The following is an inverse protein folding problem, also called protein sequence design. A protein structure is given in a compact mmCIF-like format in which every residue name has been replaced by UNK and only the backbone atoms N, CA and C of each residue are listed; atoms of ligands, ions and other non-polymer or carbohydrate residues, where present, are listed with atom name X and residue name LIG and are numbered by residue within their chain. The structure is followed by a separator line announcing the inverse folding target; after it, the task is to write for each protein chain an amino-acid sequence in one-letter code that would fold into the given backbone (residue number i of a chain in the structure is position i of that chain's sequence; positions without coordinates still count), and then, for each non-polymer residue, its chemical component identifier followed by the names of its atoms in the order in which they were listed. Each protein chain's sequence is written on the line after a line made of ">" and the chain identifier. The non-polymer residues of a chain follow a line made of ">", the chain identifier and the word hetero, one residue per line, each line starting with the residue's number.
data_IF_618017359031
#
_entry.id   IF_618017359031
#
_cell.length_a   1.000
_cell.length_b   1.000
_cell.length_c   1.000
_cell.angle_alpha   90.00
_cell.angle_beta   90.00
_cell.angle_gamma   90.00
#
_symmetry.space_group_name_H-M   'P 1'
#
loop_
_entity.id
_entity.type
_entity.pdbx_description
1 polymer ?
#
# COMPACT_ATOMS: atom_id res chain seq x y z
N UNK A 1 -9.17 42.00 -5.95
CA UNK A 1 -8.25 41.86 -6.59
C UNK A 1 -6.58 41.03 -6.41
N UNK A 2 -6.36 40.39 -7.17
CA UNK A 2 -5.18 39.47 -7.34
C UNK A 2 -5.01 38.06 -5.82
N UNK A 3 -5.62 36.90 -6.66
CA UNK A 3 -5.02 35.81 -6.21
C UNK A 3 -3.85 35.41 -6.62
N UNK A 4 -3.51 34.30 -6.24
CA UNK A 4 -2.22 33.30 -6.07
C UNK A 4 -2.07 32.50 -5.23
N UNK A 5 -1.76 30.72 -5.11
CA UNK A 5 -2.34 30.17 -6.06
C UNK A 5 -2.11 28.74 -5.37
N UNK A 6 -3.59 27.78 -5.34
CA UNK A 6 -3.30 27.18 -4.41
C UNK A 6 -3.36 25.56 -5.61
N UNK A 7 -2.01 24.91 -5.46
CA UNK A 7 -2.26 23.90 -6.75
C UNK A 7 -3.28 22.70 -5.86
N UNK A 8 -3.64 21.85 -6.51
CA UNK A 8 -4.50 21.00 -6.29
C UNK A 8 -3.35 19.93 -5.74
N UNK A 9 -3.31 19.37 -4.91
CA UNK A 9 -2.31 17.69 -4.18
C UNK A 9 -2.85 16.74 -5.36
N UNK A 10 -2.57 16.90 -6.28
CA UNK A 10 -3.09 15.38 -7.19
C UNK A 10 -1.72 15.43 -8.23
N UNK A 11 -0.70 14.94 -7.65
CA UNK A 11 0.21 14.46 -8.47
C UNK A 11 1.81 13.77 -7.64
N UNK A 12 1.28 12.30 -7.88
CA UNK A 12 2.37 11.80 -6.99
C UNK A 12 2.28 9.79 -7.67
N UNK A 13 1.20 9.77 -8.35
CA UNK A 13 1.09 7.95 -8.66
C UNK A 13 1.64 7.80 -10.10
N UNK A 14 2.29 7.20 -10.66
CA UNK A 14 2.34 6.75 -12.21
C UNK A 14 3.19 7.55 -13.20
N UNK A 15 4.72 7.12 -13.47
CA UNK A 15 5.13 6.65 -14.31
C UNK A 15 6.37 5.72 -14.23
N UNK A 16 6.03 4.62 -14.75
CA UNK A 16 7.16 3.55 -15.61
C UNK A 16 6.40 2.06 -15.68
N UNK A 17 5.98 2.61 -16.96
CA UNK A 17 6.04 1.78 -18.04
C UNK A 17 6.23 2.08 -19.26
N UNK A 18 7.22 1.70 -19.35
CA UNK A 18 7.99 0.82 -20.89
C UNK A 18 7.55 0.50 -21.41
N UNK A 19 7.27 0.79 -22.80
CA UNK A 19 6.42 -0.77 -23.79
C UNK A 19 7.18 -1.73 -23.77
N UNK A 20 6.84 -3.07 -23.51
CA UNK A 20 6.61 -4.25 -23.96
C UNK A 20 6.34 -4.80 -25.69
N UNK A 21 7.29 -4.52 -26.55
CA UNK A 21 7.01 -4.99 -27.72
C UNK A 21 6.17 -6.32 -27.97
N UNK A 22 5.24 -6.05 -28.95
CA UNK A 22 4.51 -7.59 -29.76
C UNK A 22 4.78 -7.93 -30.26
N UNK A 23 6.02 -9.10 -30.40
CA UNK A 23 6.38 -9.95 -31.47
C UNK A 23 5.70 -11.24 -31.72
N UNK A 24 5.21 -11.34 -33.08
CA UNK A 24 4.37 -11.96 -34.01
C UNK A 24 5.73 -12.93 -34.42
N UNK A 25 5.05 -14.45 -34.98
CA UNK A 25 5.23 -14.51 -36.46
C UNK A 25 4.30 -15.06 -36.98
N UNK A 26 4.40 -15.12 -38.07
CA UNK A 26 3.94 -15.43 -39.22
C UNK A 26 3.05 -16.85 -39.19
N UNK A 27 2.29 -17.95 -39.78
CA UNK A 27 1.90 -19.06 -39.92
C UNK A 27 2.19 -19.98 -41.42
N UNK A 28 2.02 -20.81 -41.94
CA UNK A 28 1.65 -21.79 -42.65
C UNK A 28 0.78 -23.24 -42.74
N UNK A 29 0.52 -23.51 -43.81
CA UNK A 29 -0.73 -24.70 -43.89
C UNK A 29 0.37 -26.27 -43.88
N UNK A 30 -0.73 -27.00 -43.63
CA UNK A 30 -0.97 -28.19 -44.44
C UNK A 30 -0.53 -29.54 -43.93
N UNK A 31 -1.29 -30.58 -43.93
CA UNK A 31 -1.32 -32.69 -43.93
C UNK A 31 -2.64 -32.73 -43.23
N UNK A 32 -3.43 -33.47 -44.50
CA UNK A 32 -4.75 -34.67 -44.21
C UNK A 32 -3.74 -35.72 -43.25
N UNK A 33 -4.71 -36.75 -42.71
CA UNK A 33 -4.43 -37.85 -42.41
C UNK A 33 -5.22 -38.36 -41.66
N UNK A 34 -5.95 -39.13 -41.66
CA UNK A 34 -7.54 -39.83 -40.72
C UNK A 34 -7.03 -40.65 -39.80
N UNK A 35 -8.19 -41.64 -39.11
CA UNK A 35 -8.23 -42.97 -38.74
C UNK A 35 -8.72 -43.13 -36.97
N UNK A 36 -9.61 -43.77 -37.12
CA UNK A 36 -10.62 -43.83 -36.06
C UNK A 36 -9.79 -44.11 -34.38
N UNK A 37 -10.99 -43.73 -33.70
CA UNK A 37 -10.61 -44.93 -32.63
C UNK A 37 -10.72 -44.29 -30.97
N UNK A 38 -12.11 -44.16 -30.28
CA UNK A 38 -12.02 -44.71 -29.11
C UNK A 38 -12.09 -43.20 -27.74
N UNK A 39 -12.91 -43.17 -27.01
CA UNK A 39 -13.67 -42.23 -26.25
C UNK A 39 -12.47 -42.19 -24.99
N UNK A 40 -11.34 -40.99 -24.94
CA UNK A 40 -11.09 -40.54 -23.39
C UNK A 40 -11.53 -38.46 -23.34
N UNK A 41 -12.19 -38.79 -22.55
CA UNK A 41 -12.76 -37.56 -21.38
C UNK A 41 -11.79 -36.61 -21.58
N UNK A 42 -11.07 -36.30 -22.27
CA UNK A 42 -9.42 -35.27 -21.88
C UNK A 42 -10.20 -34.48 -20.46
N UNK A 43 -9.62 -34.90 -19.41
CA UNK A 43 -9.75 -34.00 -18.26
C UNK A 43 -9.06 -32.79 -18.43
N UNK A 44 -9.65 -31.81 -18.53
CA UNK A 44 -9.57 -30.43 -19.18
C UNK A 44 -9.02 -29.76 -17.51
N UNK A 45 -7.78 -29.64 -17.11
CA UNK A 45 -7.17 -29.48 -15.58
C UNK A 45 -7.40 -28.09 -16.19
N UNK A 46 -8.45 -27.44 -15.50
CA UNK A 46 -8.82 -25.50 -15.46
C UNK A 46 -7.48 -25.55 -14.43
N UNK A 47 -6.59 -24.50 -15.01
CA UNK A 47 -5.56 -24.01 -14.44
C UNK A 47 -6.19 -23.08 -13.14
N UNK A 48 -6.03 -23.64 -11.80
CA UNK A 48 -6.45 -22.86 -10.55
C UNK A 48 -5.47 -21.55 -10.95
N UNK A 49 -6.01 -20.21 -10.46
CA UNK A 49 -6.05 -19.12 -10.57
C UNK A 49 -4.88 -19.00 -9.31
N UNK A 50 -3.86 -18.69 -9.69
CA UNK A 50 -2.74 -18.32 -8.86
C UNK A 50 -3.04 -17.18 -8.08
N UNK A 51 -3.33 -16.96 -6.69
CA UNK A 51 -3.70 -15.52 -5.49
C UNK A 51 -2.33 -15.14 -5.65
N UNK A 52 -2.11 -13.54 -6.01
CA UNK A 52 -0.73 -12.99 -6.10
C UNK A 52 -0.73 -12.71 -4.12
N UNK A 53 0.11 -13.06 -3.89
CA UNK A 53 -0.21 -12.41 -2.41
C UNK A 53 -0.12 -11.25 -2.19
N UNK A 54 -0.73 -10.90 -1.29
CA UNK A 54 -1.10 -8.84 -1.21
C UNK A 54 0.60 -8.28 -1.26
N UNK A 55 0.58 -7.38 -1.39
CA UNK A 55 2.02 -6.26 -0.98
C UNK A 55 1.69 -5.69 0.23
N UNK A 56 3.01 -5.71 1.06
CA UNK A 56 2.74 -5.12 2.41
C UNK A 56 3.33 -3.81 2.84
N UNK A 57 3.08 -2.93 3.54
CA UNK A 57 3.08 -1.73 3.13
C UNK A 57 3.35 -1.32 4.89
N UNK A 58 4.16 -0.44 4.94
CA UNK A 58 4.90 0.47 6.39
C UNK A 58 4.21 1.37 6.92
N UNK A 59 3.21 1.32 7.18
CA UNK A 59 2.71 2.60 8.37
C UNK A 59 4.02 3.52 8.92
N UNK A 60 3.91 4.57 8.86
CA UNK A 60 4.92 5.52 9.18
C UNK A 60 4.42 6.83 10.06
N UNK A 61 4.94 7.32 11.67
CA UNK A 61 4.51 8.44 11.59
C UNK A 61 5.60 9.24 11.56
N UNK A 62 5.78 11.03 10.97
CA UNK A 62 6.48 11.81 11.08
C UNK A 62 6.85 12.94 12.29
N UNK A 63 7.60 13.11 12.60
CA UNK A 63 8.08 14.12 13.70
C UNK A 63 7.51 15.84 13.37
N UNK A 64 6.66 16.29 14.36
CA UNK A 64 6.75 17.68 14.34
C UNK A 64 7.31 18.57 15.70
N UNK A 65 6.59 19.77 15.55
CA UNK A 65 6.88 20.50 16.81
C UNK A 65 5.94 21.25 17.52
N UNK A 66 4.73 20.27 17.31
CA UNK A 66 3.40 20.84 17.67
C UNK A 66 2.59 19.92 18.51
N UNK A 67 2.79 18.66 17.93
CA UNK A 67 1.96 17.39 18.46
C UNK A 67 2.65 16.97 20.20
N UNK A 68 2.05 17.07 20.74
CA UNK A 68 2.49 16.50 22.25
C UNK A 68 2.55 15.27 22.18
N UNK A 69 3.79 14.67 23.06
CA UNK A 69 4.39 13.29 23.15
C UNK A 69 3.09 12.49 23.86
N UNK A 70 2.03 12.87 24.47
CA UNK A 70 1.52 11.75 25.01
C UNK A 70 0.16 11.70 23.65
N UNK A 71 0.02 12.38 23.09
CA UNK A 71 -0.85 12.90 21.52
C UNK A 71 -0.53 11.31 21.17
N UNK A 72 0.82 11.58 20.88
CA UNK A 72 1.54 10.40 20.29
C UNK A 72 1.13 9.07 20.51
N UNK A 73 1.85 8.85 21.66
CA UNK A 73 1.21 7.65 22.26
C UNK A 73 0.19 7.24 22.26
N UNK A 74 -0.81 8.13 22.78
CA UNK A 74 -2.27 7.57 22.26
C UNK A 74 -2.78 7.49 21.38
N UNK A 75 -2.32 7.38 20.14
CA UNK A 75 -2.63 7.02 18.68
C UNK A 75 -1.96 5.93 18.36
N UNK A 76 -0.95 5.63 18.77
CA UNK A 76 0.48 4.08 18.81
C UNK A 76 -0.99 2.85 20.04
N UNK A 77 -1.40 3.41 20.20
CA UNK A 77 -2.10 2.97 21.50
C UNK A 77 -3.66 2.30 21.17
N UNK A 78 -4.14 3.40 20.15
CA UNK A 78 -5.81 3.31 19.93
C UNK A 78 -5.83 2.98 18.97
N UNK A 79 -5.03 2.96 17.65
CA UNK A 79 -4.30 2.54 16.14
C UNK A 79 -3.95 1.62 15.55
N UNK A 80 -2.56 1.12 16.28
CA UNK A 80 -1.62 0.48 16.11
C UNK A 80 -1.24 -0.62 17.10
N UNK A 81 -2.54 -1.05 18.01
CA UNK A 81 -2.59 -1.95 19.31
C UNK A 81 -0.97 -2.15 20.44
N UNK A 82 -0.26 -0.77 20.14
CA UNK A 82 0.72 -0.75 20.80
C UNK A 82 0.48 -0.80 22.37
N UNK A 83 1.09 -1.19 23.21
CA UNK A 83 1.36 -1.54 24.67
C UNK A 83 2.03 -0.27 25.32
N UNK A 84 1.74 0.22 25.83
CA UNK A 84 2.25 1.77 26.57
C UNK A 84 4.03 1.54 26.55
N UNK A 85 4.40 1.12 26.79
CA UNK A 85 5.90 0.99 26.31
C UNK A 85 6.59 0.46 25.08
N UNK A 86 6.07 0.14 24.41
CA UNK A 86 6.31 0.03 22.91
C UNK A 86 6.07 1.22 22.52
N UNK A 87 4.54 1.72 22.94
CA UNK A 87 3.90 2.88 22.05
C UNK A 87 5.17 4.15 22.74
N UNK A 88 5.57 4.18 23.58
CA UNK A 88 6.36 5.23 24.31
C UNK A 88 7.66 5.77 23.49
N UNK A 89 8.20 3.99 23.23
CA UNK A 89 9.86 3.89 22.64
C UNK A 89 9.57 4.35 21.12
N UNK A 90 8.43 3.97 20.75
CA UNK A 90 8.24 4.59 18.64
C UNK A 90 7.74 6.00 19.34
N UNK A 91 7.11 6.34 19.54
CA UNK A 91 7.13 8.03 19.92
C UNK A 91 8.50 8.65 20.30
N UNK A 92 9.38 8.51 20.96
CA UNK A 92 10.74 8.92 21.35
C UNK A 92 11.47 8.39 20.06
N UNK A 93 11.54 7.33 19.19
CA UNK A 93 12.07 6.95 17.93
C UNK A 93 11.61 8.24 17.02
N UNK A 94 10.16 8.33 16.77
CA UNK A 94 9.85 9.29 15.96
C UNK A 94 10.41 11.04 16.49
N UNK A 95 10.07 11.21 17.38
CA UNK A 95 10.46 12.58 17.99
C UNK A 95 12.40 12.97 17.89
N UNK A 96 13.52 11.82 18.02
CA UNK A 96 14.44 11.64 17.68
C UNK A 96 15.11 11.55 16.16
N UNK A 97 14.32 10.81 15.25
CA UNK A 97 15.00 10.34 14.17
C UNK A 97 13.78 11.58 12.80
N UNK A 98 12.60 11.95 13.27
CA UNK A 98 11.83 12.54 12.08
C UNK A 98 10.62 11.52 11.59
N UNK A 99 11.19 10.03 11.71
CA UNK A 99 10.33 9.36 11.48
C UNK A 99 10.43 8.11 12.08
N UNK A 100 8.93 7.30 12.80
CA UNK A 100 8.74 6.34 13.28
C UNK A 100 7.65 4.61 12.47
N UNK A 101 7.96 3.60 12.50
CA UNK A 101 7.74 2.46 11.94
C UNK A 101 6.64 2.07 13.08
N UNK A 102 4.64 2.05 12.74
CA UNK A 102 4.11 2.07 13.16
C UNK A 102 3.55 0.22 13.48
N UNK A 103 3.68 -0.27 12.14
CA UNK A 103 3.24 -1.70 11.47
C UNK A 103 3.57 -1.48 10.41
N UNK A 104 3.36 -2.96 10.55
CA UNK A 104 3.21 -3.51 8.62
C UNK A 104 1.96 -4.30 8.21
N UNK A 105 1.31 -3.21 7.41
CA UNK A 105 -0.26 -3.99 6.84
C UNK A 105 -0.22 -4.53 5.44
N UNK A 106 -1.21 -4.75 5.05
CA UNK A 106 -1.80 -4.91 3.59
C UNK A 106 -1.98 -3.01 3.49
N UNK A 107 -2.17 -3.28 1.59
CA UNK A 107 -2.59 -1.89 1.44
C UNK A 107 -3.48 -1.49 1.95
N UNK A 108 -4.78 -2.07 1.98
CA UNK A 108 -6.25 -1.50 2.40
C UNK A 108 -6.25 -1.05 3.77
N UNK A 109 -5.35 -2.17 4.56
CA UNK A 109 -5.45 -2.10 6.32
C UNK A 109 -4.45 -0.34 6.73
N UNK A 110 -3.32 -0.60 5.69
CA UNK A 110 -2.67 0.87 6.10
C UNK A 110 -2.76 1.57 5.61
N UNK A 111 -4.04 1.84 4.43
CA UNK A 111 -4.45 3.00 4.14
C UNK A 111 -5.97 3.67 4.97
N UNK A 112 -6.22 2.45 5.78
CA UNK A 112 -7.39 2.91 6.51
C UNK A 112 -6.75 3.34 7.88
N UNK A 113 -6.27 2.59 8.32
CA UNK A 113 -5.17 3.44 9.80
C UNK A 113 -4.56 4.76 9.48
N UNK A 114 -4.12 4.90 8.22
CA UNK A 114 -3.48 6.05 7.70
C UNK A 114 -4.58 7.65 7.95
N UNK A 115 -5.60 7.08 7.36
CA UNK A 115 -6.96 7.70 7.10
C UNK A 115 -7.53 8.16 8.81
N UNK A 116 -7.36 7.35 9.24
CA UNK A 116 -7.82 7.43 10.96
C UNK A 116 -7.40 8.18 11.53
N UNK A 117 -5.79 8.24 11.77
CA UNK A 117 -4.79 8.88 12.46
C UNK A 117 -4.92 10.33 11.90
N UNK A 118 -5.38 10.44 10.59
CA UNK A 118 -4.89 11.73 10.18
C UNK A 118 -6.11 12.72 10.38
N UNK A 119 -7.67 11.64 10.33
CA UNK A 119 -8.70 12.61 11.15
C UNK A 119 -8.70 12.88 12.44
N UNK A 120 -8.08 12.11 13.33
CA UNK A 120 -8.32 12.04 14.59
C UNK A 120 -7.69 13.16 15.36
N UNK A 121 -6.10 13.07 14.64
CA UNK A 121 -4.98 14.36 14.77
C UNK A 121 -5.81 15.41 14.23
N UNK A 122 -6.59 15.75 13.47
CA UNK A 122 -7.26 16.86 12.97
C UNK A 122 -8.00 17.60 13.59
N UNK A 123 -8.88 16.52 13.94
CA UNK A 123 -9.91 16.69 15.41
C UNK A 123 -9.92 17.08 16.64
N UNK A 124 -8.61 17.01 16.59
CA UNK A 124 -8.00 17.56 18.27
C UNK A 124 -6.77 18.47 18.07
N UNK A 125 -6.94 19.20 16.44
CA UNK A 125 -6.05 20.11 16.23
C UNK A 125 -4.44 19.92 16.21
N UNK A 126 -4.35 18.43 15.81
CA UNK A 126 -2.59 18.41 16.06
C UNK A 126 -1.99 18.44 14.52
N UNK A 127 -1.13 18.78 13.78
CA UNK A 127 -0.77 18.78 12.76
C UNK A 127 0.36 17.09 12.08
N UNK A 128 0.08 16.36 13.11
CA UNK A 128 0.79 15.41 13.25
C UNK A 128 0.27 14.25 11.58
N UNK A 129 1.52 13.81 11.38
CA UNK A 129 1.44 13.69 9.81
C UNK A 129 1.41 11.85 9.91
N UNK A 130 0.69 10.75 9.69
CA UNK A 130 0.65 9.42 9.11
C UNK A 130 0.58 9.29 7.74
N UNK A 131 1.81 7.88 7.23
CA UNK A 131 1.71 7.45 5.99
C UNK A 131 1.82 6.65 5.50
N UNK A 132 1.89 6.17 4.54
CA UNK A 132 2.65 4.25 4.16
C UNK A 132 3.83 4.59 3.26
N UNK A 133 4.14 3.47 2.92
CA UNK A 133 5.05 3.36 1.73
C UNK A 133 5.37 1.87 1.84
N UNK A 134 5.60 1.10 0.34
CA UNK A 134 5.50 -0.04 0.45
C UNK A 134 7.18 -0.65 0.74
N UNK A 135 6.25 -1.86 1.36
CA UNK A 135 8.16 -2.85 2.38
C UNK A 135 9.05 -3.17 1.09
#
# INVERSE_FOLDING_TARGET
>A
MHVVSGVPFEAAMIELKSPIQMAGPNGSEGGEGGDDNEGRTGLVTKTRPKTKKPSLYKVLLLNDDYTPMEFVVHVLERFFNKGREDATRIMLHVHHKGVGICGVYTYEVAETKVTQVTDFSRQHQHPLQCTMEKE
#
